data_IF_311661163274
#
_entry.id   IF_311661163274
#
_cell.length_a   1.000
_cell.length_b   1.000
_cell.length_c   1.000
_cell.angle_alpha   90.00
_cell.angle_beta   90.00
_cell.angle_gamma   90.00
#
_symmetry.space_group_name_H-M   'P 1'
#
loop_
_entity.id
_entity.type
_entity.pdbx_description
1 polymer ?
#
# COMPACT_ATOMS: atom_id res chain seq x y z
N UNK A 1 7.65 69.57 13.29
CA UNK A 1 9.03 69.80 13.05
C UNK A 1 9.39 68.27 12.87
N UNK A 2 9.70 67.66 11.34
CA UNK A 2 9.87 66.68 10.76
C UNK A 2 11.24 66.22 11.07
N UNK A 3 11.63 65.10 11.30
CA UNK A 3 12.88 64.30 10.96
C UNK A 3 12.68 62.44 11.41
N UNK A 4 12.41 62.34 10.07
CA UNK A 4 12.55 60.89 9.74
C UNK A 4 14.37 61.03 9.01
N UNK A 5 15.33 59.86 9.42
CA UNK A 5 14.95 58.47 8.00
C UNK A 5 15.47 57.67 9.02
N UNK A 6 15.78 56.49 7.36
CA UNK A 6 16.73 55.11 7.46
C UNK A 6 16.63 54.16 8.07
N UNK A 7 15.79 52.79 7.19
CA UNK A 7 15.79 51.46 6.47
C UNK A 7 17.73 51.40 6.63
N UNK A 8 17.76 50.25 7.53
CA UNK A 8 18.95 49.65 6.64
C UNK A 8 18.91 48.03 6.23
N UNK A 9 18.23 47.35 5.50
CA UNK A 9 18.16 46.18 5.58
C UNK A 9 19.28 45.35 5.08
N UNK A 10 20.17 44.25 5.49
CA UNK A 10 21.21 43.84 5.90
C UNK A 10 20.65 42.29 5.32
N UNK A 11 20.88 42.06 3.79
CA UNK A 11 20.86 40.69 3.40
C UNK A 11 22.45 40.23 3.59
N UNK A 12 22.27 39.12 4.38
CA UNK A 12 23.37 38.39 4.24
C UNK A 12 23.45 36.76 3.26
N UNK A 13 24.28 36.94 2.40
CA UNK A 13 24.52 35.77 1.69
C UNK A 13 24.75 34.66 2.25
N UNK A 14 24.81 33.50 2.35
CA UNK A 14 25.59 32.66 3.08
C UNK A 14 25.64 31.54 1.66
N UNK A 15 26.37 31.54 0.87
CA UNK A 15 27.37 30.68 0.07
C UNK A 15 27.50 29.66 0.94
N UNK A 16 26.69 28.21 0.68
CA UNK A 16 27.26 27.09 0.98
C UNK A 16 28.49 26.79 -0.60
N UNK A 17 29.67 26.14 0.09
CA UNK A 17 30.43 24.86 -0.95
C UNK A 17 29.81 23.91 -0.64
N UNK A 18 28.93 23.26 -1.63
CA UNK A 18 28.99 21.96 -1.26
C UNK A 18 29.88 21.48 -2.77
N UNK A 19 31.11 20.86 -1.83
CA UNK A 19 31.75 19.74 -2.70
C UNK A 19 30.99 18.69 -2.88
N UNK A 20 31.31 18.22 -4.59
CA UNK A 20 30.43 17.41 -4.56
C UNK A 20 31.94 16.09 -5.01
N UNK A 21 31.74 15.02 -4.24
CA UNK A 21 32.79 14.23 -4.13
C UNK A 21 31.60 13.31 -5.32
N UNK A 22 32.27 13.36 -6.46
CA UNK A 22 31.56 12.50 -7.18
C UNK A 22 32.19 11.12 -6.95
N UNK A 23 30.90 10.26 -6.73
CA UNK A 23 30.35 8.88 -6.86
C UNK A 23 30.59 8.25 -7.79
N UNK A 24 32.30 7.53 -8.26
CA UNK A 24 32.44 6.68 -9.02
C UNK A 24 31.65 5.51 -9.50
N UNK A 25 31.21 5.44 -10.63
CA UNK A 25 30.28 4.34 -10.65
C UNK A 25 30.98 3.27 -10.90
N UNK A 26 30.40 2.02 -10.78
CA UNK A 26 30.70 0.91 -10.88
C UNK A 26 31.59 0.63 -12.12
N UNK A 27 31.09 1.25 -13.37
CA UNK A 27 31.03 1.15 -14.98
C UNK A 27 32.43 1.88 -15.03
N UNK A 28 32.80 3.35 -14.25
CA UNK A 28 33.61 4.24 -14.40
C UNK A 28 34.99 3.14 -13.78
N UNK A 29 34.96 2.08 -13.11
CA UNK A 29 36.07 1.53 -12.29
C UNK A 29 36.18 0.41 -13.33
N UNK A 30 35.14 -0.56 -13.85
CA UNK A 30 35.61 -1.00 -14.89
C UNK A 30 36.08 -0.62 -15.80
N UNK A 31 35.65 0.48 -16.36
CA UNK A 31 36.25 1.52 -17.64
C UNK A 31 37.81 1.29 -17.41
N UNK A 32 38.45 1.85 -16.24
CA UNK A 32 40.04 1.94 -16.35
C UNK A 32 40.58 0.80 -15.81
N UNK A 33 40.19 0.36 -15.36
CA UNK A 33 40.40 -1.28 -14.82
C UNK A 33 41.83 -2.39 -15.73
N UNK A 34 41.18 -1.63 -17.23
CA UNK A 34 41.44 -2.74 -19.00
C UNK A 34 40.98 -3.97 -18.65
N UNK A 35 40.33 -4.17 -17.76
CA UNK A 35 39.27 -5.98 -17.49
C UNK A 35 38.34 -5.84 -18.66
N UNK A 36 38.07 -5.58 -20.14
CA UNK A 36 37.50 -6.22 -20.72
C UNK A 36 37.10 -7.86 -20.87
N UNK A 37 36.31 -8.19 -19.48
CA UNK A 37 35.70 -9.77 -19.67
C UNK A 37 34.43 -9.38 -20.73
N UNK A 38 34.86 -9.66 -21.47
CA UNK A 38 33.26 -9.77 -22.65
C UNK A 38 32.42 -10.76 -21.66
N UNK A 39 31.27 -10.27 -21.32
CA UNK A 39 30.44 -10.74 -20.50
C UNK A 39 29.84 -11.90 -20.95
N UNK A 40 28.86 -12.99 -20.16
CA UNK A 40 28.43 -14.65 -20.67
C UNK A 40 27.48 -14.44 -21.67
N UNK A 41 27.16 -13.32 -22.63
CA UNK A 41 26.53 -13.17 -23.54
C UNK A 41 26.87 -13.20 -24.93
N UNK A 42 28.58 -13.46 -24.98
CA UNK A 42 28.45 -13.81 -26.76
C UNK A 42 28.93 -15.25 -26.48
N UNK A 43 28.54 -16.18 -27.47
CA UNK A 43 28.20 -17.75 -27.20
C UNK A 43 29.24 -17.46 -28.53
N UNK A 44 30.18 -17.89 -27.73
CA UNK A 44 31.46 -18.62 -28.19
C UNK A 44 31.29 -20.92 -28.44
N UNK A 45 31.25 -20.63 -30.03
CA UNK A 45 31.02 -22.31 -30.42
C UNK A 45 31.94 -22.86 -29.81
N UNK A 46 32.91 -22.85 -30.04
CA UNK A 46 34.34 -23.23 -29.86
C UNK A 46 34.33 -23.73 -28.57
N UNK A 47 34.06 -22.85 -27.47
CA UNK A 47 34.05 -23.27 -25.96
C UNK A 47 33.06 -23.92 -25.55
N UNK A 48 31.88 -24.38 -26.48
CA UNK A 48 30.79 -25.25 -26.62
C UNK A 48 31.29 -26.70 -27.01
N UNK A 49 32.19 -26.64 -27.92
CA UNK A 49 32.61 -27.77 -28.92
C UNK A 49 33.97 -28.39 -27.62
N UNK A 50 34.74 -27.92 -26.97
CA UNK A 50 35.29 -28.01 -26.27
C UNK A 50 34.88 -28.83 -24.71
N UNK A 51 34.40 -28.03 -24.38
CA UNK A 51 33.66 -29.08 -23.44
C UNK A 51 32.76 -29.71 -23.58
N UNK A 52 32.13 -30.17 -24.28
CA UNK A 52 31.29 -31.50 -24.70
C UNK A 52 32.04 -32.37 -25.33
N UNK A 53 33.62 -32.28 -26.12
CA UNK A 53 34.41 -33.15 -26.40
C UNK A 53 35.01 -33.93 -24.61
N UNK A 54 35.38 -32.69 -24.13
CA UNK A 54 36.00 -32.96 -22.45
C UNK A 54 34.95 -33.89 -21.28
N UNK A 55 33.76 -33.20 -22.07
CA UNK A 55 32.49 -34.11 -21.24
C UNK A 55 32.36 -35.65 -21.24
N UNK A 56 32.38 -36.01 -22.42
CA UNK A 56 33.23 -37.26 -23.05
C UNK A 56 33.62 -38.11 -22.79
N UNK A 57 34.99 -37.26 -22.20
CA UNK A 57 36.51 -38.26 -21.87
C UNK A 57 36.13 -38.42 -20.40
N UNK A 58 35.63 -37.82 -19.40
CA UNK A 58 35.28 -38.06 -18.35
C UNK A 58 34.44 -39.30 -18.05
N UNK A 59 35.10 -40.33 -17.34
CA UNK A 59 34.81 -41.63 -16.98
C UNK A 59 33.44 -41.46 -16.33
N UNK A 60 32.54 -41.93 -16.95
CA UNK A 60 30.95 -41.73 -16.82
C UNK A 60 30.60 -42.48 -15.46
N UNK A 61 30.38 -41.83 -14.28
CA UNK A 61 30.26 -42.39 -12.78
C UNK A 61 28.96 -43.57 -12.83
N UNK A 62 29.53 -45.19 -12.86
CA UNK A 62 29.27 -45.99 -12.18
C UNK A 62 27.80 -45.79 -11.79
N UNK A 63 26.54 -45.82 -12.39
CA UNK A 63 25.91 -46.01 -11.10
C UNK A 63 25.45 -47.44 -10.72
N UNK A 64 25.66 -47.58 -9.21
CA UNK A 64 25.78 -48.53 -7.99
C UNK A 64 24.25 -49.14 -8.68
N UNK A 65 23.95 -49.84 -9.41
CA UNK A 65 22.78 -50.73 -9.45
C UNK A 65 21.95 -50.62 -8.04
N UNK A 66 20.98 -49.95 -7.51
CA UNK A 66 20.29 -49.84 -6.32
C UNK A 66 19.96 -51.20 -5.66
N UNK A 67 20.48 -51.89 -5.15
CA UNK A 67 20.15 -53.23 -4.41
C UNK A 67 18.57 -52.75 -3.81
N UNK A 68 17.90 -53.89 -4.83
CA UNK A 68 16.28 -53.85 -4.54
C UNK A 68 16.04 -54.11 -2.71
N UNK A 69 16.09 -53.01 -1.97
CA UNK A 69 15.68 -53.02 -0.49
C UNK A 69 13.98 -53.66 -0.99
N UNK A 70 14.16 -55.53 -0.41
CA UNK A 70 13.07 -55.89 -0.45
C UNK A 70 12.28 -55.21 0.95
N UNK A 71 10.78 -54.84 0.67
CA UNK A 71 9.87 -54.51 1.99
C UNK A 71 9.79 -55.55 3.01
N UNK A 72 9.06 -55.08 4.23
CA UNK A 72 8.72 -56.43 5.53
C UNK A 72 7.42 -57.24 4.98
N UNK A 73 6.84 -56.91 4.02
CA UNK A 73 5.79 -57.92 3.35
C UNK A 73 6.52 -59.06 2.49
N UNK A 74 7.54 -58.44 1.40
CA UNK A 74 8.48 -59.11 0.75
C UNK A 74 9.31 -60.41 1.50
N UNK A 75 9.54 -60.35 2.92
CA UNK A 75 10.99 -60.17 3.34
C UNK A 75 9.96 -61.80 4.08
N UNK A 76 8.46 -61.61 4.52
CA UNK A 76 7.92 -62.35 5.06
C UNK A 76 7.74 -63.13 4.15
N UNK A 77 7.19 -63.34 2.92
CA UNK A 77 6.89 -63.97 2.06
C UNK A 77 7.88 -64.71 1.69
N UNK A 78 9.10 -64.58 1.70
CA UNK A 78 10.13 -65.00 1.39
C UNK A 78 10.84 -65.80 2.96
N UNK A 79 9.95 -65.64 4.48
CA UNK A 79 10.71 -66.38 5.54
C UNK A 79 12.10 -65.61 5.81
N UNK A 80 12.40 -64.33 5.32
CA UNK A 80 13.37 -63.76 5.80
C UNK A 80 13.08 -62.49 6.77
N UNK A 81 14.05 -62.55 8.03
CA UNK A 81 13.85 -61.38 9.42
C UNK A 81 13.08 -60.00 8.70
N UNK A 82 12.22 -59.52 9.62
CA UNK A 82 12.38 -58.26 9.20
C UNK A 82 13.65 -57.08 9.10
N UNK A 83 13.00 -56.23 8.38
CA UNK A 83 13.88 -54.95 8.53
C UNK A 83 13.69 -54.39 9.59
N UNK A 84 14.98 -53.78 10.19
CA UNK A 84 14.55 -52.62 11.46
C UNK A 84 13.86 -51.68 11.27
N UNK A 85 13.32 -50.96 12.41
CA UNK A 85 12.08 -49.67 11.88
C UNK A 85 13.51 -48.50 11.56
N UNK A 86 13.24 -48.03 10.74
CA UNK A 86 14.00 -47.21 10.15
C UNK A 86 12.97 -46.03 10.79
N UNK A 87 13.76 -45.30 12.10
CA UNK A 87 13.96 -43.99 12.78
C UNK A 87 13.99 -42.74 11.81
N UNK A 88 12.81 -42.45 10.78
CA UNK A 88 13.23 -40.86 10.58
C UNK A 88 13.97 -40.17 10.92
N UNK A 89 14.87 -39.87 10.83
CA UNK A 89 16.09 -38.84 11.21
C UNK A 89 15.42 -37.26 11.48
N UNK A 90 15.12 -37.01 13.02
CA UNK A 90 14.24 -35.75 13.51
C UNK A 90 14.33 -34.74 13.24
N UNK A 91 15.58 -34.66 11.88
CA UNK A 91 15.30 -33.13 11.01
C UNK A 91 14.08 -32.69 10.43
N UNK A 92 13.15 -33.07 10.42
CA UNK A 92 11.69 -32.44 10.29
C UNK A 92 11.42 -32.61 11.25
N UNK A 93 11.84 -30.96 11.57
CA UNK A 93 10.90 -30.11 13.02
C UNK A 93 9.91 -30.13 11.80
N UNK A 94 8.56 -30.25 12.25
CA UNK A 94 7.25 -30.54 11.91
C UNK A 94 7.04 -29.03 12.16
N UNK A 95 7.03 -28.29 11.26
CA UNK A 95 6.89 -26.45 11.38
C UNK A 95 5.61 -26.59 12.47
N UNK A 96 5.92 -25.44 13.12
CA UNK A 96 4.55 -25.48 13.88
C UNK A 96 3.74 -25.09 13.08
N UNK A 97 2.43 -25.98 13.11
CA UNK A 97 1.28 -25.10 12.41
C UNK A 97 0.80 -24.29 12.21
N UNK A 98 1.24 -23.58 11.26
CA UNK A 98 0.32 -21.97 11.24
C UNK A 98 -1.29 -22.26 11.61
N UNK A 99 -1.62 -21.12 13.06
CA UNK A 99 -2.56 -21.31 12.84
C UNK A 99 -3.92 -20.63 11.65
N UNK A 100 -4.81 -21.62 11.44
CA UNK A 100 -5.89 -21.13 10.29
C UNK A 100 -6.13 -19.68 10.31
N UNK A 101 -6.27 -18.83 9.34
CA UNK A 101 -6.82 -17.54 9.49
C UNK A 101 -8.02 -17.41 10.16
N UNK A 102 -8.41 -16.34 11.02
CA UNK A 102 -9.67 -16.02 11.59
C UNK A 102 -10.43 -15.43 10.51
N UNK A 103 -11.85 -16.26 10.41
CA UNK A 103 -12.95 -16.18 9.08
C UNK A 103 -12.93 -14.34 9.61
N UNK A 104 -12.70 -13.32 8.05
CA UNK A 104 -13.41 -12.13 8.58
C UNK A 104 -14.28 -11.65 8.99
N UNK A 105 -14.25 -10.07 9.92
CA UNK A 105 -14.81 -9.28 10.61
C UNK A 105 -15.90 -9.00 9.15
N UNK A 106 -17.38 -9.23 9.18
CA UNK A 106 -18.22 -7.96 8.23
C UNK A 106 -18.97 -7.04 9.07
N UNK A 107 -18.74 -5.55 8.84
CA UNK A 107 -19.42 -4.97 9.56
C UNK A 107 -20.32 -3.89 8.40
N UNK A 108 -21.42 -3.76 8.71
CA UNK A 108 -22.63 -2.37 7.77
C UNK A 108 -22.73 -1.61 8.86
N UNK A 109 -22.85 -0.50 7.80
CA UNK A 109 -23.77 0.34 8.84
C UNK A 109 -23.49 1.80 8.36
N UNK A 110 -24.49 2.57 8.49
CA UNK A 110 -24.23 3.60 8.03
C UNK A 110 -23.60 4.96 8.87
N UNK A 111 -22.56 5.39 7.25
CA UNK A 111 -21.52 6.36 8.00
C UNK A 111 -22.04 7.62 8.61
N UNK A 112 -21.80 7.47 10.00
CA UNK A 112 -21.72 8.82 11.07
C UNK A 112 -20.59 9.83 10.26
N UNK A 113 -20.40 11.11 10.61
CA UNK A 113 -19.45 12.31 10.50
C UNK A 113 -20.00 13.06 11.92
N UNK A 114 -18.70 13.25 12.72
CA UNK A 114 -18.80 13.60 14.46
C UNK A 114 -17.14 14.73 14.03
N UNK A 115 -18.27 15.05 14.78
CA UNK A 115 -17.15 17.07 15.51
C UNK A 115 -15.88 16.33 16.54
N UNK A 116 -15.16 17.34 16.35
CA UNK A 116 -13.36 17.04 17.46
C UNK A 116 -14.36 16.69 18.75
N UNK A 117 -15.44 17.05 19.22
CA UNK A 117 -15.98 16.50 20.79
C UNK A 117 -16.60 15.29 20.38
N UNK A 118 -16.62 14.83 19.58
CA UNK A 118 -16.98 13.62 19.30
C UNK A 118 -19.01 13.50 19.53
N UNK A 119 -19.20 14.66 18.97
CA UNK A 119 -21.00 15.19 18.72
C UNK A 119 -21.51 14.29 17.45
N UNK A 120 -22.60 14.13 17.07
CA UNK A 120 -22.76 13.41 15.53
C UNK A 120 -23.46 14.97 15.39
N UNK A 121 -22.62 15.40 14.02
CA UNK A 121 -23.12 16.30 13.34
C UNK A 121 -23.60 16.20 11.66
N UNK A 122 -23.62 14.72 11.39
CA UNK A 122 -24.47 14.30 10.44
C UNK A 122 -23.67 13.01 9.78
N UNK A 123 -24.02 12.38 8.50
CA UNK A 123 -23.78 11.42 8.22
C UNK A 123 -22.79 11.75 6.78
N UNK A 124 -22.18 10.82 6.19
CA UNK A 124 -21.78 10.70 4.90
C UNK A 124 -22.81 10.41 3.84
N UNK A 125 -23.15 10.88 2.53
CA UNK A 125 -24.06 11.30 1.67
C UNK A 125 -24.00 10.02 0.89
N UNK A 126 -25.05 9.25 0.76
CA UNK A 126 -24.89 8.16 -0.63
C UNK A 126 -25.15 9.18 -1.89
N UNK A 127 -25.71 10.06 -1.69
CA UNK A 127 -25.23 11.11 -2.89
C UNK A 127 -24.21 11.85 -3.32
N UNK A 128 -23.37 11.93 -4.48
CA UNK A 128 -22.30 12.66 -4.74
C UNK A 128 -22.48 14.24 -4.79
N UNK A 129 -21.33 15.19 -4.46
CA UNK A 129 -21.25 16.26 -5.13
C UNK A 129 -21.62 16.04 -6.66
N UNK A 130 -21.44 17.24 -7.40
CA UNK A 130 -21.87 17.29 -8.72
C UNK A 130 -19.93 17.42 -9.64
N UNK A 131 -19.51 17.28 -8.17
CA UNK A 131 -17.19 17.05 -9.09
C UNK A 131 -17.09 15.65 -8.61
N UNK A 132 -18.13 14.64 -8.05
CA UNK A 132 -18.30 13.07 -7.77
C UNK A 132 -17.46 12.76 -6.58
N UNK A 133 -17.49 13.58 -5.56
CA UNK A 133 -16.57 13.71 -4.22
C UNK A 133 -18.33 13.47 -3.01
N UNK A 134 -17.77 12.05 -2.36
CA UNK A 134 -18.34 12.34 -1.25
C UNK A 134 -18.63 13.69 -0.39
N UNK A 135 -19.97 13.91 0.06
CA UNK A 135 -20.38 14.99 0.95
C UNK A 135 -21.21 14.79 2.57
N UNK A 136 -20.94 15.62 3.02
CA UNK A 136 -21.81 15.25 4.26
C UNK A 136 -23.07 15.69 4.35
N UNK A 137 -24.21 14.91 4.43
CA UNK A 137 -25.60 15.40 4.45
C UNK A 137 -26.41 15.15 6.00
N UNK A 138 -27.21 15.80 6.37
CA UNK A 138 -28.40 15.66 7.46
C UNK A 138 -29.50 14.69 7.51
N UNK A 139 -29.54 14.52 5.88
CA UNK A 139 -30.73 13.26 6.03
C UNK A 139 -30.51 12.30 6.24
N UNK A 140 -31.35 11.85 7.69
CA UNK A 140 -31.25 10.42 7.27
C UNK A 140 -31.40 9.31 6.45
N UNK A 141 -32.32 9.66 5.35
CA UNK A 141 -32.54 8.90 3.86
C UNK A 141 -31.20 8.96 2.80
N UNK A 142 -30.49 9.91 3.23
CA UNK A 142 -29.24 9.89 2.20
C UNK A 142 -27.90 9.57 2.75
N UNK A 143 -27.95 8.71 3.63
CA UNK A 143 -26.89 8.02 4.54
C UNK A 143 -26.26 7.04 3.43
N UNK A 144 -25.39 7.14 2.98
CA UNK A 144 -24.30 6.33 2.69
C UNK A 144 -24.36 4.98 3.69
N UNK A 145 -24.06 3.94 3.42
CA UNK A 145 -23.82 2.57 4.14
C UNK A 145 -22.42 1.73 3.67
N UNK A 146 -21.50 1.90 4.46
CA UNK A 146 -20.55 1.01 4.84
C UNK A 146 -20.01 -0.34 5.06
N UNK A 147 -19.86 -1.31 4.04
CA UNK A 147 -19.61 -2.48 4.29
C UNK A 147 -18.19 -2.74 4.61
N UNK A 148 -17.74 -3.18 5.57
CA UNK A 148 -16.12 -3.41 6.03
C UNK A 148 -16.05 -4.91 6.23
N UNK A 149 -15.14 -5.10 5.28
CA UNK A 149 -14.49 -6.88 5.78
C UNK A 149 -13.24 -6.66 6.24
N UNK A 150 -12.55 -7.27 7.44
CA UNK A 150 -11.39 -7.04 7.73
C UNK A 150 -11.25 -8.40 9.09
N UNK A 151 -9.87 -8.29 8.82
CA UNK A 151 -9.23 -9.78 9.93
C UNK A 151 -9.32 -9.13 11.62
N UNK A 152 -9.88 -9.61 12.59
CA UNK A 152 -10.22 -8.56 13.85
C UNK A 152 -8.65 -8.82 13.92
N UNK A 153 -8.04 -7.57 14.29
CA UNK A 153 -7.08 -7.50 14.82
C UNK A 153 -6.10 -8.26 16.54
N UNK A 154 -4.98 -8.29 16.94
CA UNK A 154 -5.06 -8.73 18.08
C UNK A 154 -5.21 -7.66 18.62
N UNK A 155 -5.42 -6.38 18.60
CA UNK A 155 -5.12 -4.85 19.24
C UNK A 155 -6.32 -3.85 19.21
N UNK A 156 -7.20 -4.33 17.94
CA UNK A 156 -8.75 -3.47 17.88
C UNK A 156 -8.54 -2.53 16.87
N UNK A 157 -7.56 -2.80 15.80
CA UNK A 157 -7.49 -1.63 15.15
C UNK A 157 -7.12 -2.66 13.33
N UNK A 158 -7.83 -2.55 13.28
CA UNK A 158 -7.86 -3.15 11.38
C UNK A 158 -6.31 -2.74 10.61
N UNK A 159 -5.99 -4.13 10.36
CA UNK A 159 -4.97 -3.08 9.16
C UNK A 159 -4.91 -2.43 8.44
N UNK A 160 -5.56 -3.23 7.01
CA UNK A 160 -5.89 -2.54 5.88
C UNK A 160 -7.27 -2.83 5.40
N UNK A 161 -8.29 -2.46 5.61
CA UNK A 161 -9.61 -2.96 5.08
C UNK A 161 -9.93 -2.04 4.10
N UNK A 162 -10.92 -2.78 3.25
CA UNK A 162 -11.61 -2.28 1.80
C UNK A 162 -12.66 -2.09 2.86
N UNK A 163 -13.42 -0.61 2.38
CA UNK A 163 -14.70 -0.42 2.05
C UNK A 163 -15.80 -0.46 0.99
N UNK A 164 -16.62 -1.31 1.09
CA UNK A 164 -17.49 -1.04 0.11
C UNK A 164 -18.94 -0.66 0.07
N UNK A 165 -19.59 -0.17 -1.17
CA UNK A 165 -20.77 0.78 -0.72
C UNK A 165 -21.65 0.19 -1.98
N UNK A 166 -23.05 0.76 -2.09
CA UNK A 166 -24.18 0.21 -2.74
C UNK A 166 -23.87 1.17 -4.38
N UNK A 167 -23.08 1.00 -4.84
CA UNK A 167 -22.82 2.01 -6.51
C UNK A 167 -22.62 0.89 -7.38
N UNK A 168 -22.84 0.76 -8.77
CA UNK A 168 -22.72 -0.80 -8.94
C UNK A 168 -21.57 -0.16 -10.15
N UNK A 169 -21.48 1.30 -10.34
CA UNK A 169 -20.27 1.59 -11.23
C UNK A 169 -18.92 1.69 -10.36
N UNK A 170 -19.26 2.17 -9.57
CA UNK A 170 -17.86 2.43 -8.51
C UNK A 170 -18.36 2.03 -6.80
N UNK A 171 -18.10 0.82 -6.83
CA UNK A 171 -18.41 -0.14 -5.40
C UNK A 171 -17.49 0.00 -4.40
N UNK A 172 -16.36 0.61 -4.63
CA UNK A 172 -15.21 0.53 -3.48
C UNK A 172 -15.16 2.27 -3.13
N UNK A 173 -15.22 2.01 -1.55
CA UNK A 173 -14.91 3.49 -1.24
C UNK A 173 -13.38 3.55 -1.30
N UNK A 174 -13.16 4.78 -1.71
CA UNK A 174 -11.18 4.90 -2.08
C UNK A 174 -11.27 6.33 -1.49
N UNK A 175 -9.69 7.12 -1.71
CA UNK A 175 -9.20 7.98 -1.79
C UNK A 175 -8.79 8.69 -2.80
N UNK A 176 -9.11 9.71 -3.70
CA UNK A 176 -9.06 10.51 -4.94
C UNK A 176 -8.04 11.24 -4.78
N UNK A 177 -6.74 11.48 -5.36
CA UNK A 177 -6.31 12.77 -5.11
C UNK A 177 -6.94 13.89 -5.49
N UNK A 178 -6.53 14.66 -5.19
CA UNK A 178 -7.14 16.27 -4.95
C UNK A 178 -6.86 16.77 -6.29
N UNK A 179 -7.97 18.13 -6.69
CA UNK A 179 -7.67 18.39 -8.22
C UNK A 179 -6.77 19.58 -7.99
N UNK A 180 -5.95 19.90 -7.48
CA UNK A 180 -4.84 21.15 -7.40
C UNK A 180 -3.65 20.61 -6.44
N UNK A 181 -3.93 19.05 -6.61
CA UNK A 181 -2.67 18.67 -6.27
C UNK A 181 -1.28 18.35 -7.30
N UNK A 182 -0.24 19.38 -6.59
CA UNK A 182 0.81 19.13 -7.97
C UNK A 182 1.39 17.75 -7.86
N UNK A 183 1.13 16.68 -7.35
CA UNK A 183 1.93 15.62 -7.39
C UNK A 183 0.88 14.54 -6.48
N UNK A 184 1.51 12.92 -6.22
CA UNK A 184 0.88 12.34 -5.44
C UNK A 184 0.68 11.86 -3.91
N UNK A 185 1.52 13.03 -3.53
CA UNK A 185 2.10 12.84 -2.23
C UNK A 185 1.75 13.98 -1.11
N UNK A 186 1.13 13.13 0.18
CA UNK A 186 0.57 14.04 1.41
C UNK A 186 1.84 13.50 1.98
N UNK A 187 1.50 14.76 3.59
CA UNK A 187 2.30 14.81 4.67
C UNK A 187 2.42 16.60 5.05
N UNK A 188 3.79 16.81 5.52
CA UNK A 188 4.19 17.61 6.73
C UNK A 188 5.06 18.78 5.00
N UNK A 189 4.08 19.90 4.99
CA UNK A 189 4.63 20.77 4.65
C UNK A 189 3.97 20.62 3.16
N UNK A 190 3.26 19.63 2.45
CA UNK A 190 2.51 19.64 1.57
C UNK A 190 0.93 20.04 1.54
N UNK A 191 0.54 20.94 0.30
CA UNK A 191 -0.74 21.16 0.63
C UNK A 191 -1.45 20.37 0.17
N UNK A 192 -1.37 19.33 -0.70
CA UNK A 192 -1.94 17.76 -1.24
C UNK A 192 -3.04 17.54 -0.87
N UNK A 193 -4.21 17.29 -0.77
CA UNK A 193 -5.38 17.04 -0.31
C UNK A 193 -6.04 15.50 -1.01
N UNK A 194 -7.11 14.57 -0.35
CA UNK A 194 -7.78 13.48 -0.94
C UNK A 194 -9.22 13.96 -1.11
N UNK A 195 -9.50 13.50 -1.96
CA UNK A 195 -11.30 13.34 -1.61
C UNK A 195 -11.85 12.15 -1.50
N UNK A 196 -12.64 11.71 -0.66
CA UNK A 196 -13.28 10.70 -0.53
C UNK A 196 -14.73 10.43 -1.52
N UNK A 197 -14.44 8.75 -2.38
CA UNK A 197 -15.79 8.65 -3.49
C UNK A 197 -15.49 7.20 -3.78
N UNK A 198 -15.95 7.41 -4.64
CA UNK A 198 -16.02 5.74 -5.14
C UNK A 198 -15.03 5.26 -6.24
N UNK A 199 -14.46 4.25 -6.27
CA UNK A 199 -13.34 3.24 -7.13
C UNK A 199 -14.19 2.31 -7.57
N UNK A 200 -13.75 2.13 -8.86
CA UNK A 200 -14.35 0.84 -9.48
C UNK A 200 -13.17 -0.17 -9.47
N UNK A 201 -14.10 -1.88 -9.57
CA UNK A 201 -13.16 -2.75 -9.19
C UNK A 201 -11.81 -2.99 -10.39
N UNK A 202 -10.97 -3.54 -9.51
CA UNK A 202 -10.62 -3.70 -8.62
C UNK A 202 -10.32 -3.37 -7.49
N UNK A 203 -9.76 -1.78 -7.93
CA UNK A 203 -9.32 -1.23 -6.71
C UNK A 203 -8.02 -1.25 -6.66
N UNK A 204 -7.17 -1.04 -5.81
CA UNK A 204 -5.59 -0.81 -5.64
C UNK A 204 -5.23 -1.98 -5.20
N UNK A 205 -4.37 -2.64 -4.91
CA UNK A 205 -3.60 -3.17 -4.24
C UNK A 205 -3.65 -2.89 -2.67
N UNK A 206 -3.45 -3.18 -1.27
CA UNK A 206 -3.13 -3.03 -0.19
C UNK A 206 -1.69 -3.01 -0.02
N UNK A 207 -1.73 -1.48 0.87
CA UNK A 207 -0.29 -0.56 0.93
C UNK A 207 0.49 -0.45 -0.38
N UNK A 208 0.09 -0.46 -1.88
CA UNK A 208 0.68 0.04 -2.78
C UNK A 208 0.33 1.87 -2.65
N UNK A 209 1.29 2.49 -3.53
CA UNK A 209 1.13 4.02 -3.91
C UNK A 209 -0.31 3.91 -5.08
N UNK A 210 -0.79 4.76 -5.05
CA UNK A 210 -1.76 5.25 -5.95
C UNK A 210 -1.87 4.94 -7.11
N UNK A 211 -2.84 4.14 -8.00
CA UNK A 211 -3.06 4.11 -9.35
C UNK A 211 -4.18 4.53 -10.28
N UNK A 212 -4.10 4.78 -11.64
CA UNK A 212 -4.77 5.24 -11.93
C UNK A 212 -6.22 4.51 -12.72
N UNK A 213 -7.44 4.16 -11.62
CA UNK A 213 -7.96 3.43 -11.55
C UNK A 213 -9.85 3.76 -11.79
N UNK A 214 -10.57 3.88 -13.15
CA UNK A 214 -11.55 4.37 -12.89
C UNK A 214 -12.40 5.50 -11.41
N UNK A 215 -12.70 6.11 -11.42
CA UNK A 215 -12.93 6.92 -9.68
C UNK A 215 -14.72 7.80 -10.47
N UNK A 216 -15.33 7.85 -9.50
CA UNK A 216 -16.16 9.12 -9.19
C UNK A 216 -15.94 10.73 -9.65
N UNK A 217 -14.51 10.95 -9.37
CA UNK A 217 -14.36 12.22 -9.46
C UNK A 217 -14.16 12.23 -10.79
N UNK A 218 -13.10 11.12 -11.28
CA UNK A 218 -12.94 11.82 -13.32
C UNK A 218 -13.91 10.92 -13.92
N UNK A 219 -14.78 10.25 -13.44
CA UNK A 219 -16.02 10.17 -14.83
C UNK A 219 -16.92 11.22 -14.62
N UNK A 220 -17.14 12.16 -13.25
CA UNK A 220 -17.91 13.33 -12.89
C UNK A 220 -16.80 14.61 -14.24
N UNK A 221 -15.89 14.62 -13.73
CA UNK A 221 -15.11 15.98 -14.56
C UNK A 221 -14.29 15.47 -15.87
N UNK A 222 -13.63 14.43 -16.01
CA UNK A 222 -12.96 14.20 -17.16
C UNK A 222 -11.79 14.19 -17.00
N UNK A 223 -11.31 14.45 -15.49
CA UNK A 223 -9.70 14.79 -15.11
C UNK A 223 -9.35 13.50 -14.42
N UNK A 224 -8.71 13.15 -14.75
CA UNK A 224 -7.95 11.78 -13.90
C UNK A 224 -7.11 12.15 -12.74
N UNK A 225 -7.11 11.36 -12.01
CA UNK A 225 -6.61 11.08 -10.47
C UNK A 225 -6.18 10.05 -10.01
N UNK A 226 -5.39 9.71 -9.18
CA UNK A 226 -4.76 8.61 -8.78
C UNK A 226 -5.86 8.52 -7.90
N UNK A 227 -6.02 6.80 -7.35
CA UNK A 227 -6.73 6.61 -6.32
C UNK A 227 -5.98 5.41 -5.73
N UNK A 228 -6.87 5.47 -3.97
CA UNK A 228 -6.14 4.53 -3.02
C UNK A 228 -7.32 3.83 -2.68
N UNK A 229 -7.80 2.49 -2.46
CA UNK A 229 -9.09 1.82 -1.63
C UNK A 229 -8.74 1.40 -0.40
N UNK A 230 -7.38 0.17 -0.39
CA UNK A 230 -7.03 -0.26 0.72
C UNK A 230 -6.23 0.14 1.17
N UNK A 231 -7.20 1.29 1.77
CA UNK A 231 -5.96 2.52 3.21
C UNK A 231 -6.71 2.84 4.19
N UNK A 232 -8.02 2.01 4.34
CA UNK A 232 -8.88 2.48 5.44
C UNK A 232 -8.09 1.47 6.17
N UNK A 233 -8.18 1.76 7.59
CA UNK A 233 -8.19 0.98 9.12
C UNK A 233 -9.57 1.29 9.51
N UNK A 234 -10.35 0.33 10.67
CA UNK A 234 -11.37 0.54 11.17
C UNK A 234 -10.90 0.13 12.68
N UNK A 235 -11.65 0.76 13.95
CA UNK A 235 -11.40 0.65 15.40
C UNK A 235 -12.47 0.08 15.42
N UNK A 236 -12.49 -1.26 16.18
CA UNK A 236 -13.46 -2.05 16.65
C UNK A 236 -14.28 -2.01 17.53
N UNK A 237 -13.53 -1.46 18.31
CA UNK A 237 -14.48 -0.88 19.39
C UNK A 237 -15.55 0.45 19.42
N UNK A 238 -15.17 1.40 18.50
CA UNK A 238 -15.97 2.83 18.25
C UNK A 238 -16.68 2.93 17.04
N UNK A 239 -15.80 2.18 15.85
CA UNK A 239 -16.79 1.83 14.55
C UNK A 239 -15.56 3.25 13.65
N UNK A 240 -14.69 4.04 14.24
CA UNK A 240 -13.76 4.88 13.60
C UNK A 240 -13.20 4.40 12.60
N UNK A 241 -13.35 5.42 11.45
CA UNK A 241 -12.64 4.71 9.78
C UNK A 241 -11.66 5.93 10.16
N UNK A 242 -10.31 5.35 9.76
CA UNK A 242 -8.99 6.48 9.70
C UNK A 242 -8.07 6.08 8.12
N UNK A 243 -7.66 7.39 7.32
CA UNK A 243 -7.36 6.74 6.21
C UNK A 243 -5.62 7.24 6.65
N UNK A 244 -4.43 5.84 5.78
CA UNK A 244 -3.50 6.00 5.65
C UNK A 244 -3.53 5.51 4.03
N UNK A 245 -2.26 6.88 3.55
CA UNK A 245 -2.20 7.13 2.26
C UNK A 245 -0.44 6.77 1.94
N UNK A 246 -0.21 5.85 1.22
CA UNK A 246 1.08 5.55 0.85
C UNK A 246 1.55 6.58 -0.38
N UNK A 247 2.46 7.13 0.06
CA UNK A 247 3.10 8.38 -1.40
C UNK A 247 3.97 7.63 -2.08
N UNK A 248 4.26 7.84 -3.38
CA UNK A 248 5.05 7.26 -4.63
C UNK A 248 6.49 6.68 -4.23
N UNK A 249 7.31 7.39 -2.78
CA UNK A 249 8.30 6.69 -1.98
C UNK A 249 8.02 5.63 -1.84
N UNK A 250 6.85 5.29 -1.37
CA UNK A 250 6.99 4.00 -0.37
C UNK A 250 5.91 4.79 1.42
N UNK A 251 6.37 5.84 1.46
CA UNK A 251 6.05 6.57 2.80
C UNK A 251 4.65 6.64 3.55
N UNK A 252 4.39 6.20 4.39
CA UNK A 252 2.66 6.20 4.60
C UNK A 252 2.81 7.10 5.43
N UNK A 253 1.53 7.62 5.15
CA UNK A 253 0.62 9.31 6.35
C UNK A 253 -0.68 8.67 6.45
N UNK A 254 -0.82 9.53 7.77
CA UNK A 254 -2.41 9.03 8.27
C UNK A 254 -3.00 10.31 7.64
N UNK A 255 -3.80 10.10 6.83
CA UNK A 255 -4.94 11.14 6.27
C UNK A 255 -6.01 11.38 7.47
N UNK A 256 -6.08 12.43 7.83
CA UNK A 256 -6.97 12.64 8.38
C UNK A 256 -8.03 13.33 8.01
N UNK A 257 -9.59 13.37 8.29
CA UNK A 257 -10.61 13.43 7.38
C UNK A 257 -10.70 15.04 7.82
N UNK A 258 -11.19 16.36 7.52
CA UNK A 258 -11.21 17.42 7.52
C UNK A 258 -12.66 17.93 6.64
N UNK A 259 -13.62 18.75 7.11
CA UNK A 259 -14.69 19.51 6.41
C UNK A 259 -14.71 20.83 6.18
N UNK A 260 -14.97 21.82 4.54
CA UNK A 260 -14.83 22.79 4.29
C UNK A 260 -16.37 22.59 3.70
N UNK A 261 -17.28 23.39 4.55
CA UNK A 261 -18.76 23.07 3.88
C UNK A 261 -19.32 22.09 4.07
N UNK A 262 -19.72 20.97 3.15
CA UNK A 262 -20.36 19.76 3.51
C UNK A 262 -18.91 18.94 2.63
N UNK A 263 -18.19 19.68 2.06
CA UNK A 263 -17.20 18.49 1.38
C UNK A 263 -16.19 18.01 2.19
N UNK A 264 -15.77 16.81 2.12
CA UNK A 264 -14.84 15.77 2.91
C UNK A 264 -13.51 15.90 2.33
N UNK A 265 -12.90 16.02 3.31
CA UNK A 265 -11.24 15.83 2.66
C UNK A 265 -10.39 15.10 3.41
N UNK A 266 -9.52 14.25 3.15
CA UNK A 266 -8.02 13.38 4.00
C UNK A 266 -7.09 14.48 3.67
N UNK A 267 -6.63 15.38 4.51
CA UNK A 267 -5.14 16.07 4.79
C UNK A 267 -4.02 15.29 5.08
N UNK A 268 -2.96 15.35 4.98
CA UNK A 268 -1.50 15.04 5.64
C UNK A 268 -1.05 16.24 6.42
N UNK A 269 -1.34 17.05 6.10
CA UNK A 269 -1.10 18.67 7.03
C UNK A 269 -2.09 19.84 6.80
N UNK A 270 -2.76 19.63 7.50
CA UNK A 270 -3.80 20.79 7.59
C UNK A 270 -3.24 22.24 7.54
N UNK A 271 -1.80 22.25 7.94
CA UNK A 271 -1.94 23.77 8.29
C UNK A 271 -1.07 24.04 6.59
N UNK A 272 -0.27 23.23 5.90
CA UNK A 272 0.43 23.82 5.05
C UNK A 272 -0.97 23.96 3.92
N UNK A 273 -2.30 22.90 4.04
CA UNK A 273 -3.30 23.11 2.90
C UNK A 273 -4.07 24.44 3.46
N UNK A 274 -4.16 24.98 4.67
CA UNK A 274 -4.67 26.19 5.01
C UNK A 274 -4.10 27.23 4.33
N UNK A 275 -2.97 27.56 4.65
CA UNK A 275 -1.91 28.41 3.94
C UNK A 275 -2.07 28.77 2.35
N UNK A 276 -2.84 27.49 1.81
CA UNK A 276 -3.12 27.83 0.22
C UNK A 276 -4.40 27.65 -0.10
N UNK A 277 -5.25 27.46 0.86
CA UNK A 277 -7.09 27.37 0.47
C UNK A 277 -7.43 28.25 1.68
N UNK A 278 -7.81 29.67 1.80
CA UNK A 278 -7.81 30.24 2.68
C UNK A 278 -9.41 30.22 3.73
N UNK A 279 -10.02 29.56 3.36
CA UNK A 279 -11.21 28.79 3.36
C UNK A 279 -11.58 28.08 4.78
N UNK A 280 -12.44 28.31 5.73
CA UNK A 280 -11.74 27.46 7.36
C UNK A 280 -12.20 25.94 6.91
N UNK A 281 -11.30 24.70 7.56
CA UNK A 281 -11.26 23.73 7.61
C UNK A 281 -11.96 23.44 8.92
N UNK A 282 -12.75 22.37 9.15
CA UNK A 282 -13.25 21.77 10.66
C UNK A 282 -12.56 20.07 10.94
N UNK A 283 -11.98 19.74 11.27
CA UNK A 283 -11.66 18.31 11.56
C UNK A 283 -12.87 17.80 12.09
N UNK A 284 -12.71 16.44 11.76
CA UNK A 284 -13.73 15.40 11.82
C UNK A 284 -13.45 13.80 11.72
N UNK A 285 -14.66 13.44 12.35
CA UNK A 285 -14.27 11.51 12.42
C UNK A 285 -15.24 11.21 11.68
N UNK A 286 -15.05 9.72 10.97
CA UNK A 286 -15.60 9.20 10.10
C UNK A 286 -16.19 7.76 10.76
N UNK A 287 -17.11 7.06 11.12
CA UNK A 287 -17.59 6.08 12.18
C UNK A 287 -18.70 5.40 11.06
N UNK A 288 -18.99 3.91 11.51
CA UNK A 288 -19.59 3.00 10.89
C UNK A 288 -20.33 2.81 12.32
N UNK A 289 -21.74 3.48 11.95
CA UNK A 289 -23.12 3.60 12.98
C UNK A 289 -23.13 1.61 12.65
N UNK A 290 -23.22 1.08 14.19
CA UNK A 290 -23.69 -0.16 14.11
C UNK A 290 -25.36 0.10 14.38
N UNK A 291 -26.02 -0.62 13.24
CA UNK A 291 -27.23 -0.27 13.47
C UNK A 291 -27.53 -1.98 14.81
#
# INVERSE_FOLDING_TARGET
MRIQPLFTTTFLFSTFLTSYAALFTIQDLMKHSGLTTPGPSEYNEEGYKILNKLRKMLPTKTKSRPQMRMTNAERLRKKLPLNPPVRRDGSRRVAPRQASPLPPVVTEGGAGVFDENGDLIGYVSASLSPSGQMVMTTDENDVLSFVTAYQPPVAGVSDFARITMANPDFPIVGAIQGRDNSDASIGPGSPNYLYVGGVELPGTVPESPGEEIGNTYTDATGIDRLVQTDIWQVQTATGMVMARWVNPDGSIVNANAYMQGNNIYLLGDPDAFQAVYPDPIEPISIRVLQV
#
